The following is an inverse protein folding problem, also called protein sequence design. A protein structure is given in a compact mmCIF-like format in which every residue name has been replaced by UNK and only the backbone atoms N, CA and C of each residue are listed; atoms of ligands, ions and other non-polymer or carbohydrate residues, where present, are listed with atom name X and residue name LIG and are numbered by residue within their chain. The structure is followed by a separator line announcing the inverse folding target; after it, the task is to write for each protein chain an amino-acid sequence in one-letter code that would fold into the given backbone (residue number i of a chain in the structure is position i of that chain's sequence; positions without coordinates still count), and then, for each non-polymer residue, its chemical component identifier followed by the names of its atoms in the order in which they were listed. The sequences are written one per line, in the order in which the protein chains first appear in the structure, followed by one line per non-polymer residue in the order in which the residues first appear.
data_IF_080086342617
#
_entry.id   IF_080086342617
#
_cell.length_a   1.000
_cell.length_b   1.000
_cell.length_c   1.000
_cell.angle_alpha   90.00
_cell.angle_beta   90.00
_cell.angle_gamma   90.00
#
_symmetry.space_group_name_H-M   'P 1'
#
loop_
_entity.id
_entity.type
_entity.pdbx_description
1 polymer ?
#
# COMPACT_ATOMS: atom_id res chain seq x y z
N UNK A 1 -22.78 -0.49 0.82
CA UNK A 1 -22.45 -0.01 1.15
C UNK A 1 -20.42 0.53 0.92
N UNK A 2 -20.70 1.03 0.13
CA UNK A 2 -19.00 1.33 -0.47
C UNK A 2 -18.25 1.28 0.39
N UNK A 3 -17.06 0.51 0.94
CA UNK A 3 -15.81 0.94 0.92
C UNK A 3 -15.42 1.54 0.58
N UNK A 4 -15.79 3.24 0.98
CA UNK A 4 -14.86 4.55 0.36
C UNK A 4 -13.31 4.06 0.66
N UNK A 5 -12.50 4.20 -0.43
CA UNK A 5 -11.27 3.75 -0.79
C UNK A 5 -10.29 4.84 -0.02
N UNK A 6 -10.25 4.67 1.31
CA UNK A 6 -9.03 5.30 2.28
C UNK A 6 -8.10 5.06 2.24
N UNK A 7 -7.49 5.57 1.01
CA UNK A 7 -6.24 5.87 1.13
C UNK A 7 -5.15 6.24 2.33
N UNK A 8 -4.12 5.08 2.57
CA UNK A 8 -3.10 5.91 3.63
C UNK A 8 -1.66 5.83 3.01
N UNK A 9 -1.36 7.33 3.58
CA UNK A 9 -0.21 7.37 2.77
C UNK A 9 1.04 6.83 3.69
N UNK A 10 2.35 6.54 3.58
CA UNK A 10 3.46 6.39 4.41
C UNK A 10 3.81 7.24 5.01
N UNK A 11 4.54 7.16 6.22
CA UNK A 11 4.81 8.27 6.63
C UNK A 11 6.19 8.96 6.57
N UNK A 12 6.63 7.77 5.57
CA UNK A 12 8.40 8.02 4.86
C UNK A 12 8.04 8.93 3.98
N UNK A 13 6.93 9.00 3.63
CA UNK A 13 6.22 10.13 2.21
C UNK A 13 6.29 11.43 2.67
N UNK A 14 7.56 12.09 2.82
CA UNK A 14 7.73 13.82 3.06
C UNK A 14 7.47 14.14 1.96
N UNK A 15 7.47 15.36 1.66
CA UNK A 15 7.75 16.57 0.42
C UNK A 15 8.80 16.45 0.16
N UNK A 16 10.08 16.17 0.48
CA UNK A 16 11.46 16.11 -0.07
C UNK A 16 11.91 15.23 -0.45
N UNK A 17 11.01 14.66 -1.38
CA UNK A 17 11.68 13.33 -2.00
C UNK A 17 11.76 12.56 -1.80
N UNK A 18 11.16 11.84 0.02
CA UNK A 18 11.21 10.57 0.13
C UNK A 18 10.58 9.58 -0.58
N UNK A 19 10.49 8.24 -0.50
CA UNK A 19 9.03 7.09 -0.74
C UNK A 19 8.01 7.47 -0.78
N UNK A 20 7.01 7.66 -1.99
CA UNK A 20 6.22 8.31 -2.08
C UNK A 20 5.04 6.70 -2.16
N UNK A 21 4.28 6.27 -1.23
CA UNK A 21 3.66 5.07 -1.45
C UNK A 21 2.07 5.07 -0.55
N UNK A 22 1.34 5.17 -0.81
CA UNK A 22 -0.26 4.60 -0.41
C UNK A 22 -0.90 3.43 -0.45
N UNK A 23 -1.63 3.44 0.31
CA UNK A 23 -2.45 1.78 0.25
C UNK A 23 -4.05 1.68 0.80
N UNK A 24 -5.00 1.19 0.11
CA UNK A 24 -6.20 1.02 0.91
C UNK A 24 -6.82 -0.02 2.23
N UNK A 25 -6.09 0.35 3.62
CA UNK A 25 -6.57 -0.80 4.27
C UNK A 25 -8.11 -1.15 4.57
N UNK A 26 -8.76 -0.46 4.04
CA UNK A 26 -10.46 -1.32 4.49
C UNK A 26 -10.36 -2.61 3.19
N UNK A 27 -9.86 -2.16 1.73
CA UNK A 27 -10.08 -2.92 0.85
C UNK A 27 -8.97 -3.98 1.44
N UNK A 28 -7.99 -4.08 1.89
CA UNK A 28 -7.04 -5.31 2.59
C UNK A 28 -8.11 -5.81 3.27
N UNK A 29 -8.36 -5.58 4.25
CA UNK A 29 -9.41 -6.21 4.92
C UNK A 29 -10.81 -6.94 4.57
N UNK A 30 -11.44 -5.86 4.06
CA UNK A 30 -12.64 -6.61 2.70
C UNK A 30 -12.16 -7.63 2.12
N UNK A 31 -10.74 -7.90 1.25
CA UNK A 31 -10.84 -8.48 0.16
C UNK A 31 -9.98 -9.54 -0.08
N UNK A 32 -8.92 -9.46 0.94
CA UNK A 32 -7.64 -9.95 0.86
C UNK A 32 -6.66 -9.36 -0.23
N UNK A 33 -7.36 -8.31 -1.00
CA UNK A 33 -6.61 -7.50 -1.89
C UNK A 33 -5.58 -6.46 -1.25
N UNK A 34 -3.93 -5.89 -1.02
CA UNK A 34 -3.63 -4.74 -1.25
C UNK A 34 -3.71 -4.49 -2.22
N UNK A 35 -3.67 -3.13 -2.27
CA UNK A 35 -4.30 -2.24 -3.33
C UNK A 35 -2.81 -1.18 -2.75
N UNK A 36 -2.20 -0.66 -3.84
CA UNK A 36 -1.14 0.11 -3.23
C UNK A 36 -0.44 1.28 -4.67
N UNK A 37 -0.69 2.31 -4.35
CA UNK A 37 -0.02 3.62 -5.60
C UNK A 37 0.89 3.90 -5.08
N UNK A 38 1.24 5.42 -6.11
CA UNK A 38 2.40 6.21 -5.76
C UNK A 38 1.66 7.39 -5.50
N UNK A 39 2.12 7.55 -4.50
CA UNK A 39 1.47 8.67 -3.99
C UNK A 39 1.72 10.22 -4.47
N UNK A 40 2.56 10.43 -5.10
CA UNK A 40 3.29 11.63 -6.29
C UNK A 40 2.70 11.57 -7.62
N UNK A 41 1.83 10.83 -7.81
CA UNK A 41 1.31 10.39 -9.43
C UNK A 41 0.07 10.03 -8.96
N UNK A 42 -0.78 10.17 -8.75
CA UNK A 42 -2.13 9.48 -8.40
C UNK A 42 -3.09 9.29 -9.42
N UNK A 43 -2.89 9.57 -10.66
CA UNK A 43 -3.19 9.38 -11.73
C UNK A 43 -2.90 8.31 -12.70
N UNK A 44 -1.87 7.85 -12.48
CA UNK A 44 -1.35 6.35 -12.69
C UNK A 44 -2.12 5.10 -11.92
N UNK A 45 -2.15 4.29 -12.87
CA UNK A 45 -2.67 3.10 -11.80
C UNK A 45 -2.11 2.64 -10.75
N UNK A 46 -2.45 2.07 -9.73
CA UNK A 46 -2.18 1.25 -8.70
C UNK A 46 -1.87 -0.15 -9.14
N UNK A 47 -1.47 -0.91 -8.24
CA UNK A 47 -1.40 -2.42 -8.40
C UNK A 47 -1.79 -2.92 -7.43
N UNK A 48 -2.63 -4.17 -7.56
CA UNK A 48 -2.71 -4.44 -6.17
C UNK A 48 -2.04 -6.40 -5.82
N UNK A 49 -1.38 -7.02 -4.80
CA UNK A 49 -1.03 -7.68 -4.34
C UNK A 49 -1.92 -8.61 -3.20
N UNK A 50 -1.53 -10.56 -3.60
CA UNK A 50 -2.82 -11.01 -2.37
C UNK A 50 -2.02 -10.23 -1.28
N UNK A 51 -2.81 -10.36 -0.13
CA UNK A 51 -2.07 -10.33 1.14
C UNK A 51 -1.12 -11.55 2.19
N UNK A 52 -1.35 -12.42 1.37
CA UNK A 52 -0.54 -13.13 1.42
C UNK A 52 0.87 -13.24 1.29
N UNK A 53 0.82 -12.82 -0.26
CA UNK A 53 1.97 -12.13 -0.94
C UNK A 53 2.83 -10.91 0.02
N UNK A 54 2.08 -10.73 0.28
CA UNK A 54 2.54 -9.31 1.31
C UNK A 54 3.24 -9.09 2.40
N UNK A 55 2.72 -10.06 3.35
CA UNK A 55 2.81 -10.90 4.06
C UNK A 55 4.41 -11.88 4.17
N UNK A 56 4.31 -12.19 3.40
CA UNK A 56 5.85 -13.14 2.79
C UNK A 56 6.78 -12.00 2.71
N UNK A 57 6.77 -11.01 2.19
CA UNK A 57 7.66 -10.22 1.11
C UNK A 57 8.03 -9.30 2.93
N UNK A 58 7.02 -9.11 3.95
CA UNK A 58 7.61 -8.23 4.61
C UNK A 58 7.64 -8.99 5.86
N UNK A 59 7.58 -10.13 5.48
CA UNK A 59 8.39 -11.11 6.44
C UNK A 59 10.11 -11.68 6.14
N UNK A 60 9.61 -11.51 4.88
CA UNK A 60 11.22 -11.54 4.44
C UNK A 60 12.42 -10.14 4.19
N UNK A 61 11.87 -9.30 4.36
CA UNK A 61 12.48 -7.87 4.97
C UNK A 61 12.80 -7.72 6.14
N UNK A 62 11.90 -8.11 7.00
CA UNK A 62 12.21 -8.15 8.67
C UNK A 62 13.36 -9.36 8.89
N UNK A 63 13.41 -10.85 8.44
CA UNK A 63 14.33 -11.60 8.25
C UNK A 63 16.03 -11.02 7.78
N UNK A 64 16.24 -10.12 7.52
CA UNK A 64 17.33 -9.64 6.75
C UNK A 64 18.17 -8.62 7.67
N UNK A 65 17.25 -7.98 8.95
CA UNK A 65 18.07 -7.04 9.71
C UNK A 65 18.50 -7.59 10.81
#
# INVERSE_FOLDING_TARGET
MNADLAWVKSSYSSADGGNCVEWAPSIALATGAVPIRDSKDTSLPGFTVSGFAWSAFVGSLKAQG
#
